data_IF_037773154677
#
_entry.id   IF_037773154677
#
_cell.length_a   1.000
_cell.length_b   1.000
_cell.length_c   1.000
_cell.angle_alpha   90.00
_cell.angle_beta   90.00
_cell.angle_gamma   90.00
#
_symmetry.space_group_name_H-M   'P 1'
#
loop_
_entity.id
_entity.type
_entity.pdbx_description
1 polymer ?
#
# COMPACT_ATOMS: atom_id res chain seq x y z
N UNK A 1 -26.39 30.05 -33.36
CA UNK A 1 -25.92 29.82 -31.64
C UNK A 1 -24.18 30.32 -31.41
N UNK A 2 -24.18 31.37 -31.79
CA UNK A 2 -23.07 31.94 -31.52
C UNK A 2 -22.46 32.27 -29.88
N UNK A 3 -23.23 32.56 -28.88
CA UNK A 3 -23.46 32.96 -27.66
C UNK A 3 -22.63 31.64 -26.80
N UNK A 4 -22.92 30.36 -27.26
CA UNK A 4 -22.12 29.27 -26.65
C UNK A 4 -20.89 29.58 -27.05
N UNK A 5 -20.19 29.74 -27.93
CA UNK A 5 -19.16 29.93 -27.65
C UNK A 5 -18.03 31.01 -27.22
N UNK A 6 -18.71 31.07 -26.20
CA UNK A 6 -17.70 32.08 -25.38
C UNK A 6 -16.51 31.58 -24.55
N UNK A 7 -16.69 30.77 -24.37
CA UNK A 7 -15.67 29.97 -23.78
C UNK A 7 -15.94 29.52 -22.44
N UNK A 8 -16.89 30.26 -22.06
CA UNK A 8 -17.87 29.88 -20.49
C UNK A 8 -17.94 28.40 -20.24
N UNK A 9 -17.69 27.51 -19.09
CA UNK A 9 -17.92 26.42 -18.98
C UNK A 9 -19.50 26.55 -18.33
N UNK A 10 -19.80 25.79 -18.43
CA UNK A 10 -22.01 25.53 -18.47
C UNK A 10 -21.95 24.24 -17.49
N UNK A 11 -22.64 23.83 -16.63
CA UNK A 11 -23.41 22.97 -16.15
C UNK A 11 -24.15 21.89 -16.85
N UNK A 12 -24.03 20.70 -16.86
CA UNK A 12 -24.43 19.51 -18.06
C UNK A 12 -25.09 19.05 -16.77
N UNK A 13 -26.84 18.78 -17.33
CA UNK A 13 -27.89 17.42 -16.38
C UNK A 13 -28.07 16.78 -17.63
N UNK A 14 -28.78 15.71 -16.84
CA UNK A 14 -29.43 14.69 -18.08
C UNK A 14 -28.16 13.91 -18.88
N UNK A 15 -27.08 13.87 -18.19
CA UNK A 15 -25.87 13.42 -19.39
C UNK A 15 -26.69 11.75 -19.83
N UNK A 16 -26.65 11.46 -21.11
CA UNK A 16 -27.17 9.91 -21.24
C UNK A 16 -25.85 10.15 -22.29
N UNK A 17 -26.07 8.45 -23.12
CA UNK A 17 -24.73 8.33 -24.17
C UNK A 17 -24.62 9.18 -25.47
N UNK A 18 -25.85 9.80 -25.93
CA UNK A 18 -25.37 10.69 -27.28
C UNK A 18 -25.78 11.92 -26.89
N UNK A 19 -26.51 12.34 -25.51
CA UNK A 19 -27.41 13.46 -25.54
C UNK A 19 -27.28 14.32 -23.83
N UNK A 20 -26.88 15.71 -23.62
CA UNK A 20 -27.30 16.07 -22.46
C UNK A 20 -27.64 17.57 -22.41
N UNK A 21 -28.63 18.28 -21.37
CA UNK A 21 -28.87 19.27 -21.36
C UNK A 21 -27.90 20.43 -20.70
N UNK A 22 -27.73 21.03 -21.01
CA UNK A 22 -27.45 22.72 -20.50
C UNK A 22 -28.01 23.01 -19.15
N UNK A 23 -27.85 23.13 -18.22
CA UNK A 23 -28.21 23.96 -17.02
C UNK A 23 -28.96 25.49 -17.11
N UNK A 24 -28.11 25.87 -18.26
CA UNK A 24 -28.85 26.88 -18.66
C UNK A 24 -29.79 27.61 -19.58
N UNK A 25 -30.29 28.44 -19.43
CA UNK A 25 -31.40 28.73 -20.32
C UNK A 25 -31.04 29.27 -21.73
N UNK A 26 -31.13 28.51 -23.11
CA UNK A 26 -30.43 28.78 -24.63
C UNK A 26 -32.06 29.27 -24.99
N UNK A 27 -32.73 29.03 -24.73
CA UNK A 27 -33.94 30.03 -25.28
C UNK A 27 -33.98 31.15 -25.91
N UNK A 28 -33.75 32.19 -25.77
CA UNK A 28 -33.00 33.80 -26.43
C UNK A 28 -31.94 33.24 -27.01
N UNK A 29 -30.89 32.34 -27.38
CA UNK A 29 -29.81 32.32 -28.55
C UNK A 29 -30.35 31.87 -29.97
N UNK A 30 -29.53 32.53 -30.92
CA UNK A 30 -29.56 32.08 -32.15
C UNK A 30 -30.07 30.57 -32.34
N UNK A 31 -30.66 29.94 -33.74
CA UNK A 31 -31.22 28.46 -34.00
C UNK A 31 -29.59 28.26 -34.07
N UNK A 32 -29.59 26.77 -33.94
CA UNK A 32 -28.36 25.79 -34.36
C UNK A 32 -28.22 25.70 -36.09
N UNK A 33 -27.22 25.60 -36.59
CA UNK A 33 -26.51 25.72 -37.66
C UNK A 33 -26.73 23.97 -38.02
N UNK A 34 -25.46 23.69 -37.88
CA UNK A 34 -24.72 23.12 -37.89
C UNK A 34 -23.18 22.79 -36.97
N UNK A 35 -22.54 21.65 -36.92
CA UNK A 35 -21.53 20.95 -36.30
C UNK A 35 -21.18 22.08 -34.95
N UNK A 36 -20.26 21.13 -34.33
CA UNK A 36 -19.80 21.78 -33.07
C UNK A 36 -18.88 20.87 -31.75
N UNK A 37 -17.81 21.12 -31.44
CA UNK A 37 -17.13 20.43 -30.54
C UNK A 37 -17.35 21.06 -28.88
N UNK A 38 -17.71 19.94 -28.23
CA UNK A 38 -17.77 20.34 -26.66
C UNK A 38 -16.81 19.82 -25.98
N UNK A 39 -16.10 20.48 -24.95
CA UNK A 39 -14.51 20.14 -24.46
C UNK A 39 -14.99 20.42 -22.96
N UNK A 40 -14.94 19.34 -22.40
CA UNK A 40 -15.05 19.29 -20.92
C UNK A 40 -14.10 20.14 -19.52
N UNK A 41 -14.83 21.02 -18.99
CA UNK A 41 -13.70 22.08 -18.34
C UNK A 41 -14.05 21.00 -16.75
N UNK A 42 -13.00 21.03 -16.13
CA UNK A 42 -12.44 20.43 -14.95
C UNK A 42 -12.47 21.19 -14.02
N UNK A 43 -13.20 21.42 -12.97
CA UNK A 43 -13.54 22.68 -12.00
C UNK A 43 -12.64 22.32 -10.89
N UNK A 44 -12.41 23.26 -10.25
CA UNK A 44 -11.56 23.00 -8.89
C UNK A 44 -12.78 23.08 -8.12
N UNK A 45 -12.40 21.99 -7.06
CA UNK A 45 -13.08 21.73 -6.14
C UNK A 45 -12.51 21.91 -4.47
N UNK A 46 -12.80 22.20 -3.98
CA UNK A 46 -12.32 22.84 -2.63
C UNK A 46 -13.31 21.77 -1.87
N UNK A 47 -12.05 21.14 -0.73
CA UNK A 47 -12.32 19.77 -0.21
C UNK A 47 -11.69 20.54 1.79
N UNK A 48 -12.51 20.56 2.56
CA UNK A 48 -12.12 20.93 3.56
C UNK A 48 -11.49 19.97 4.88
N UNK A 49 -10.36 19.71 5.19
CA UNK A 49 -9.81 18.71 6.29
C UNK A 49 -10.51 18.84 7.56
N UNK A 50 -11.19 18.07 8.30
CA UNK A 50 -10.94 17.90 10.08
C UNK A 50 -9.99 18.24 10.74
N UNK A 51 -9.59 19.05 11.56
CA UNK A 51 -8.17 18.94 11.99
C UNK A 51 -8.01 17.23 12.99
N UNK A 52 -6.90 16.62 13.15
CA UNK A 52 -7.03 15.33 13.40
C UNK A 52 -7.91 14.88 15.06
N UNK A 53 -7.61 15.71 16.05
CA UNK A 53 -8.58 15.51 17.15
C UNK A 53 -10.19 15.58 17.03
N UNK A 54 -10.55 16.24 15.80
CA UNK A 54 -11.98 16.27 15.38
C UNK A 54 -11.99 14.93 14.53
N UNK A 55 -11.36 14.51 13.82
CA UNK A 55 -11.42 13.50 12.88
C UNK A 55 -11.19 12.21 13.48
N UNK A 56 -10.60 12.27 14.61
CA UNK A 56 -10.55 10.69 15.45
C UNK A 56 -11.84 10.69 16.36
N UNK A 57 -12.47 11.43 16.64
CA UNK A 57 -14.19 11.78 17.27
C UNK A 57 -15.39 11.52 16.08
N UNK A 58 -15.04 11.75 15.11
CA UNK A 58 -16.11 12.00 13.81
C UNK A 58 -15.16 11.98 12.41
N UNK A 59 -14.91 10.71 12.38
CA UNK A 59 -14.03 10.03 11.48
C UNK A 59 -14.88 10.57 9.65
N UNK A 60 -16.15 10.74 9.72
CA UNK A 60 -17.31 10.29 8.69
C UNK A 60 -16.92 9.68 7.90
N UNK A 61 -17.12 9.23 6.63
CA UNK A 61 -17.03 7.98 5.97
C UNK A 61 -15.55 7.71 6.03
N UNK A 62 -15.20 6.21 5.66
CA UNK A 62 -14.22 5.72 5.48
C UNK A 62 -14.26 5.14 4.08
N UNK A 63 -12.92 5.82 3.60
CA UNK A 63 -12.37 5.20 2.47
C UNK A 63 -11.92 3.66 2.66
N UNK A 64 -13.02 2.60 1.85
CA UNK A 64 -12.95 1.40 1.78
C UNK A 64 -12.00 0.42 1.04
N UNK A 65 -10.58 0.60 1.13
CA UNK A 65 -9.44 -0.73 0.73
C UNK A 65 -10.13 -1.66 -0.02
N UNK A 66 -10.80 -2.36 0.66
CA UNK A 66 -11.80 -3.73 -0.12
C UNK A 66 -13.12 -3.99 0.49
N UNK A 67 -13.52 -4.04 -0.67
CA UNK A 67 -15.32 -3.70 -0.77
C UNK A 67 -15.87 -4.87 0.07
N UNK A 68 -14.99 -5.89 -0.34
CA UNK A 68 -15.33 -7.41 0.41
C UNK A 68 -15.43 -7.34 2.36
N UNK A 69 -14.46 -5.73 2.95
CA UNK A 69 -14.34 -5.46 4.20
C UNK A 69 -14.88 -4.47 4.84
N UNK A 70 -16.14 -4.44 4.24
CA UNK A 70 -16.77 -2.64 4.41
C UNK A 70 -17.01 -2.59 6.30
N UNK A 71 -16.81 -3.76 7.13
CA UNK A 71 -16.49 -3.58 8.50
C UNK A 71 -14.98 -3.28 9.40
N UNK A 72 -14.32 -3.36 8.46
CA UNK A 72 -12.68 -3.21 8.96
C UNK A 72 -12.44 -2.10 9.27
N UNK A 73 -12.61 -1.03 8.26
CA UNK A 73 -12.11 0.41 8.55
C UNK A 73 -12.54 0.60 9.97
N UNK A 74 -13.95 0.86 10.42
CA UNK A 74 -14.41 1.27 11.35
C UNK A 74 -13.42 0.46 12.75
N UNK A 75 -13.57 -0.50 12.64
CA UNK A 75 -12.88 -1.87 13.92
C UNK A 75 -11.77 -1.33 14.07
N UNK A 76 -10.88 -1.21 12.65
CA UNK A 76 -9.34 -0.88 12.95
C UNK A 76 -9.22 0.72 13.28
N UNK A 77 -9.98 1.16 13.10
CA UNK A 77 -9.75 2.87 14.05
C UNK A 77 -10.17 2.49 14.91
N UNK A 78 -11.07 2.18 15.30
CA UNK A 78 -11.12 1.78 16.65
C UNK A 78 -9.44 0.64 17.52
N UNK A 79 -9.31 -0.07 16.84
CA UNK A 79 -8.02 -0.85 17.45
C UNK A 79 -6.56 0.10 17.20
N UNK A 80 -6.21 0.95 16.42
CA UNK A 80 -5.35 2.42 16.70
C UNK A 80 -5.26 2.92 17.72
N UNK A 81 -6.77 3.04 17.82
CA UNK A 81 -6.82 4.09 19.34
C UNK A 81 -6.69 3.21 20.34
N UNK A 82 -7.60 2.25 20.53
CA UNK A 82 -6.98 1.32 21.62
C UNK A 82 -5.54 1.05 22.08
N UNK A 83 -5.00 0.78 20.52
CA UNK A 83 -3.27 0.49 21.08
C UNK A 83 -2.31 1.90 21.46
N UNK A 84 -2.60 2.55 21.09
CA UNK A 84 -2.25 3.86 21.79
C UNK A 84 -2.80 4.15 23.03
N UNK A 85 -4.08 3.31 23.68
CA UNK A 85 -4.12 3.64 25.14
C UNK A 85 -3.53 2.53 25.63
N UNK A 86 -3.39 1.43 25.39
CA UNK A 86 -2.62 -0.05 25.82
C UNK A 86 -1.01 0.58 26.32
N UNK A 87 -0.50 1.20 25.10
CA UNK A 87 0.40 1.83 24.78
C UNK A 87 0.79 3.24 26.15
N UNK A 88 -0.09 3.94 26.19
CA UNK A 88 0.12 5.01 27.55
C UNK A 88 -0.19 4.30 28.70
N UNK A 89 -0.89 2.43 29.24
CA UNK A 89 -1.36 2.46 30.63
C UNK A 89 0.37 1.53 30.80
N UNK A 90 0.64 0.67 29.35
CA UNK A 90 1.56 -0.10 29.56
C UNK A 90 2.77 0.06 29.84
N UNK A 91 3.03 1.73 29.20
CA UNK A 91 4.67 1.56 28.55
C UNK A 91 5.45 1.07 27.43
N UNK A 92 4.30 0.26 26.80
CA UNK A 92 5.10 -0.73 25.87
C UNK A 92 3.92 -1.49 24.33
N UNK A 93 4.28 -1.81 23.78
CA UNK A 93 3.39 -2.75 22.78
C UNK A 93 3.15 -4.18 23.38
N UNK A 94 2.45 -4.14 22.51
CA UNK A 94 1.55 -5.78 22.87
C UNK A 94 3.01 -6.53 22.35
N UNK A 95 2.94 -7.85 23.07
CA UNK A 95 3.99 -8.98 23.13
C UNK A 95 3.74 -9.63 22.02
N UNK A 96 4.28 -10.19 20.72
CA UNK A 96 3.92 -10.71 20.10
C UNK A 96 3.31 -12.21 20.45
N UNK A 97 2.23 -12.72 20.13
CA UNK A 97 2.23 -14.74 20.31
C UNK A 97 1.43 -14.36 21.94
N UNK A 98 1.47 -13.30 22.90
CA UNK A 98 1.16 -13.37 24.13
C UNK A 98 -0.55 -12.93 24.12
N UNK A 99 -0.99 -14.14 24.78
CA UNK A 99 -2.56 -13.97 24.89
C UNK A 99 -2.96 -12.77 25.68
N UNK A 100 -2.96 -12.73 26.71
CA UNK A 100 -3.04 -11.76 28.32
C UNK A 100 -2.85 -10.07 27.39
N UNK A 101 -1.69 -10.19 26.70
CA UNK A 101 -1.80 -9.04 25.90
C UNK A 101 -2.68 -8.19 24.99
N UNK A 102 -2.82 -9.51 23.93
CA UNK A 102 -4.12 -9.50 23.03
C UNK A 102 -5.40 -8.94 23.61
N UNK A 103 -5.59 -10.27 25.13
CA UNK A 103 -6.83 -10.14 25.71
C UNK A 103 -7.03 -8.66 26.32
N UNK A 104 -5.89 -7.75 26.99
CA UNK A 104 -5.85 -6.61 27.26
C UNK A 104 -6.10 -5.44 26.17
N UNK A 105 -5.45 -5.47 25.51
CA UNK A 105 -5.82 -4.93 23.64
C UNK A 105 -7.52 -4.87 23.71
N UNK A 106 -8.34 -6.09 23.36
CA UNK A 106 -9.45 -6.19 23.34
C UNK A 106 -10.35 -5.63 24.26
N UNK A 107 -9.73 -5.47 25.72
CA UNK A 107 -10.70 -5.19 26.56
C UNK A 107 -10.86 -3.61 26.56
N UNK A 108 -9.63 -2.95 26.26
CA UNK A 108 -9.72 -1.44 25.45
C UNK A 108 -10.26 -1.33 24.84
N UNK A 109 -10.48 -1.80 23.64
CA UNK A 109 -11.47 -1.34 22.50
C UNK A 109 -12.98 -1.42 22.73
N UNK A 110 -13.17 -2.83 23.67
CA UNK A 110 -14.47 -2.94 23.67
C UNK A 110 -15.50 -1.94 24.68
N UNK A 111 -14.02 -1.62 25.72
CA UNK A 111 -14.80 -0.45 26.59
C UNK A 111 -14.47 1.05 25.99
N UNK A 112 -13.40 0.76 25.21
CA UNK A 112 -14.20 2.14 24.37
C UNK A 112 -15.28 1.95 23.24
N UNK A 113 -15.18 1.22 22.97
CA UNK A 113 -16.43 1.13 21.55
C UNK A 113 -17.97 1.15 22.85
N UNK A 114 -17.90 0.51 24.47
CA UNK A 114 -18.90 0.71 24.74
C UNK A 114 -19.39 2.21 25.22
N UNK A 115 -18.41 3.16 25.23
CA UNK A 115 -18.43 4.25 25.95
C UNK A 115 -18.96 4.87 24.80
N UNK A 116 -18.74 4.70 23.40
CA UNK A 116 -19.22 5.51 22.18
C UNK A 116 -20.74 5.76 22.23
N UNK A 117 -21.45 5.26 22.68
CA UNK A 117 -22.98 5.48 22.79
C UNK A 117 -23.77 5.20 21.16
N UNK A 118 -24.32 6.24 20.68
CA UNK A 118 -24.87 5.61 19.27
C UNK A 118 -23.85 5.22 18.34
N UNK A 119 -22.65 5.71 18.66
CA UNK A 119 -21.51 5.43 17.50
C UNK A 119 -20.73 4.09 17.73
N UNK A 120 -21.75 3.41 18.43
CA UNK A 120 -20.75 1.83 18.97
C UNK A 120 -20.88 1.24 17.82
N UNK A 121 -19.67 0.29 17.57
CA UNK A 121 -19.64 -0.59 16.37
C UNK A 121 -20.08 -2.31 17.28
N UNK A 122 -21.41 -2.46 16.17
CA UNK A 122 -22.04 -3.63 16.60
C UNK A 122 -21.33 -4.89 16.39
N UNK A 123 -20.19 -5.28 15.55
CA UNK A 123 -19.62 -6.17 15.69
C UNK A 123 -17.97 -6.27 15.82
N UNK A 124 -17.39 -6.13 17.00
CA UNK A 124 -16.06 -6.00 17.46
C UNK A 124 -15.74 -7.09 17.49
N UNK A 125 -14.70 -7.71 16.11
CA UNK A 125 -14.71 -9.40 15.80
C UNK A 125 -12.89 -9.34 17.07
N UNK A 126 -12.57 -10.10 18.15
CA UNK A 126 -11.85 -10.52 18.91
C UNK A 126 -10.87 -10.99 17.93
N UNK A 127 -11.00 -11.76 16.98
CA UNK A 127 -10.10 -12.76 16.03
C UNK A 127 -9.31 -11.73 15.15
N UNK A 128 -9.94 -10.55 14.66
CA UNK A 128 -8.94 -9.16 14.13
C UNK A 128 -8.38 -8.77 15.80
N UNK A 129 -8.61 -8.32 16.47
CA UNK A 129 -8.07 -7.96 17.69
C UNK A 129 -6.99 -8.86 18.00
N UNK A 130 -6.93 -9.92 18.11
CA UNK A 130 -5.84 -10.68 18.67
C UNK A 130 -4.71 -10.73 17.95
N UNK A 131 -5.30 -10.50 16.54
CA UNK A 131 -3.97 -10.54 15.11
C UNK A 131 -3.76 -8.95 15.26
N UNK A 132 -4.33 -8.38 15.14
CA UNK A 132 -3.75 -6.74 15.50
C UNK A 132 -2.62 -6.33 16.60
N UNK A 133 -3.29 -6.91 17.74
CA UNK A 133 -2.85 -7.31 18.68
C UNK A 133 -0.69 -8.08 19.02
N UNK A 134 -0.92 -8.74 17.79
CA UNK A 134 0.21 -9.54 17.87
C UNK A 134 1.08 -9.10 16.62
N UNK A 135 0.41 -8.21 15.42
CA UNK A 135 0.99 -7.57 14.91
C UNK A 135 1.67 -5.82 15.09
N UNK A 136 0.98 -5.68 16.16
CA UNK A 136 1.01 -3.97 16.32
C UNK A 136 2.55 -3.69 16.56
N UNK A 137 3.30 -4.37 17.26
CA UNK A 137 5.39 -3.79 17.02
C UNK A 137 5.52 -4.13 15.46
N UNK A 138 5.57 -5.23 14.88
CA UNK A 138 5.75 -5.36 13.37
C UNK A 138 5.74 -4.65 12.45
N UNK A 139 7.22 -4.32 11.99
CA UNK A 139 7.60 -3.58 10.99
C UNK A 139 7.74 -4.17 9.59
N UNK A 140 6.88 -4.84 8.82
CA UNK A 140 6.80 -5.56 7.50
C UNK A 140 6.83 -4.64 6.71
N UNK A 141 7.84 -5.21 5.40
CA UNK A 141 8.70 -4.35 4.86
C UNK A 141 7.64 -4.26 3.03
N UNK A 142 6.57 -5.49 3.09
CA UNK A 142 5.53 -5.25 2.26
C UNK A 142 4.97 -3.59 2.41
N UNK A 143 4.33 -4.01 3.34
CA UNK A 143 3.77 -3.06 4.36
C UNK A 143 4.23 -1.31 4.54
N UNK A 144 5.27 -1.35 4.31
CA UNK A 144 6.13 0.41 4.40
C UNK A 144 6.56 0.32 2.88
N UNK A 145 6.29 -0.22 1.43
CA UNK A 145 6.38 -0.19 0.65
C UNK A 145 5.11 -0.15 -0.15
N UNK A 146 3.99 -0.40 0.41
CA UNK A 146 2.46 -0.50 -0.07
C UNK A 146 2.03 1.55 0.51
N UNK A 147 2.50 1.43 1.96
CA UNK A 147 2.50 2.99 3.01
C UNK A 147 3.03 3.73 2.25
N UNK A 148 4.21 3.83 1.88
CA UNK A 148 5.32 4.38 1.58
C UNK A 148 4.89 5.30 0.25
N UNK A 149 4.31 4.21 -0.85
CA UNK A 149 4.27 4.74 -2.12
C UNK A 149 2.80 5.62 -1.78
N UNK A 150 1.51 5.19 -1.37
CA UNK A 150 0.84 6.25 -0.86
C UNK A 150 0.90 7.42 -0.22
N UNK A 151 1.22 7.54 0.85
CA UNK A 151 1.62 8.48 1.55
C UNK A 151 2.87 9.39 0.52
N UNK A 152 3.74 8.77 0.21
CA UNK A 152 4.38 9.83 -1.06
C UNK A 152 3.60 10.32 -2.24
N UNK A 153 2.77 9.46 -2.79
CA UNK A 153 1.67 10.14 -3.75
C UNK A 153 0.68 10.90 -2.80
N UNK A 154 0.48 10.82 -1.37
CA UNK A 154 -0.40 12.36 -0.85
C UNK A 154 0.16 13.26 -0.49
N UNK A 155 1.74 13.41 -0.62
CA UNK A 155 2.55 14.42 -0.61
C UNK A 155 2.77 15.31 -1.28
N UNK A 156 2.59 14.49 -2.82
CA UNK A 156 2.40 15.42 -4.02
C UNK A 156 1.10 15.85 -4.47
N UNK A 157 0.29 14.82 -4.04
CA UNK A 157 -1.46 15.72 -4.18
C UNK A 157 -1.67 16.92 -3.29
N UNK A 158 -0.75 17.11 -2.03
CA UNK A 158 -0.81 17.68 -1.08
C UNK A 158 -0.58 19.41 -1.49
N UNK A 159 1.10 19.53 -2.31
CA UNK A 159 1.64 20.42 -2.59
C UNK A 159 1.45 20.64 -3.96
N UNK A 160 0.67 20.06 -4.49
CA UNK A 160 0.49 20.49 -6.50
C UNK A 160 -1.23 20.64 -6.99
N UNK A 161 -2.04 20.14 -5.31
CA UNK A 161 -3.37 20.50 -5.81
C UNK A 161 -3.72 19.94 -6.85
N UNK A 162 -3.35 18.56 -7.57
CA UNK A 162 -3.57 17.88 -8.38
C UNK A 162 -3.96 16.63 -7.86
N UNK A 163 -5.07 15.34 -8.53
CA UNK A 163 -5.32 14.75 -8.04
C UNK A 163 -6.61 14.68 -6.38
N UNK A 164 -7.34 13.90 -6.78
CA UNK A 164 -8.00 13.77 -5.33
C UNK A 164 -7.20 12.92 -4.41
N UNK A 165 -7.09 13.89 -3.20
CA UNK A 165 -6.39 13.10 -1.98
C UNK A 165 -7.07 12.22 -1.12
N UNK A 166 -6.78 11.77 -0.55
CA UNK A 166 -7.47 10.58 0.62
C UNK A 166 -8.49 11.14 1.51
N UNK A 167 -9.24 11.38 1.89
CA UNK A 167 -10.27 12.04 2.73
C UNK A 167 -10.96 11.17 3.58
N UNK A 168 -10.34 10.99 5.01
CA UNK A 168 -9.20 11.20 5.14
C UNK A 168 -8.76 10.02 6.02
N UNK A 169 -9.19 9.16 6.53
CA UNK A 169 -9.17 7.56 6.99
C UNK A 169 -8.91 6.71 5.89
N UNK A 170 -7.82 5.79 5.91
CA UNK A 170 -7.41 4.40 4.85
C UNK A 170 -6.79 3.86 5.80
N UNK A 171 -7.30 2.91 5.97
CA UNK A 171 -7.09 1.61 6.31
C UNK A 171 -7.53 0.21 5.51
N UNK A 172 -6.11 -0.13 5.92
CA UNK A 172 -6.08 -1.63 5.09
C UNK A 172 -5.00 -2.73 6.12
N UNK A 173 -5.85 -4.06 5.84
CA UNK A 173 -5.16 -5.02 6.65
C UNK A 173 -5.08 -6.12 5.45
N UNK A 174 -3.86 -6.73 5.80
CA UNK A 174 -4.01 -7.96 5.05
C UNK A 174 -3.49 -8.85 5.35
N UNK A 175 -4.70 -9.25 6.44
CA UNK A 175 -4.84 -10.84 7.27
C UNK A 175 -4.73 -12.32 6.51
N UNK A 176 -5.06 -12.30 5.44
CA UNK A 176 -5.03 -13.59 4.43
C UNK A 176 -3.60 -13.70 4.52
N UNK A 177 -2.65 -12.43 4.45
CA UNK A 177 -0.78 -12.94 4.19
C UNK A 177 -0.88 -13.78 5.54
N UNK A 178 -1.47 -13.51 6.31
CA UNK A 178 -0.98 -14.88 7.72
C UNK A 178 -0.76 -16.24 7.68
N UNK A 179 -0.38 -16.71 8.08
CA UNK A 179 -0.04 -18.19 8.21
C UNK A 179 -1.41 -18.84 8.08
N UNK A 180 -1.78 -20.16 7.85
CA UNK A 180 -3.01 -20.62 7.96
C UNK A 180 -3.00 -21.43 9.43
N UNK A 181 -2.04 -22.25 9.64
CA UNK A 181 -1.56 -22.86 10.29
C UNK A 181 -1.35 -22.15 11.33
N UNK A 182 -1.84 -23.25 12.43
CA UNK A 182 -1.10 -22.00 13.97
C UNK A 182 0.08 -22.51 14.23
N UNK A 183 0.73 -21.31 14.45
CA UNK A 183 1.94 -20.95 14.74
C UNK A 183 2.31 -21.22 16.46
N UNK A 184 3.77 -21.91 16.30
CA UNK A 184 3.77 -22.40 18.02
C UNK A 184 4.49 -21.33 18.44
N UNK A 185 4.10 -21.12 20.20
CA UNK A 185 4.22 -19.62 20.63
C UNK A 185 6.06 -19.14 20.75
N UNK A 186 6.49 -20.16 20.67
CA UNK A 186 8.02 -20.66 20.61
C UNK A 186 8.56 -19.74 18.95
N UNK A 187 7.64 -20.54 17.95
CA UNK A 187 7.82 -19.62 16.68
C UNK A 187 7.95 -18.35 16.78
N UNK A 188 7.31 -17.14 17.48
CA UNK A 188 7.35 -16.19 17.39
C UNK A 188 8.80 -15.42 17.82
N UNK A 189 9.50 -16.36 18.38
CA UNK A 189 10.76 -15.88 19.72
C UNK A 189 11.68 -15.12 18.77
N UNK A 190 12.49 -13.85 19.18
CA UNK A 190 13.48 -13.07 18.36
C UNK A 190 14.69 -14.32 18.67
N UNK A 191 15.43 -13.93 17.59
CA UNK A 191 16.45 -14.96 17.26
C UNK A 191 17.77 -14.15 16.81
N UNK A 192 17.26 -13.14 17.22
CA UNK A 192 18.18 -11.62 17.76
C UNK A 192 18.73 -11.55 16.23
N UNK A 193 17.91 -11.91 15.11
CA UNK A 193 17.89 -11.41 13.49
C UNK A 193 17.76 -10.29 13.19
N UNK A 194 18.10 -10.15 11.72
CA UNK A 194 17.23 -8.54 10.84
C UNK A 194 15.83 -9.10 10.33
N UNK A 195 15.24 -10.03 10.63
CA UNK A 195 13.87 -10.76 10.30
C UNK A 195 13.09 -10.70 11.23
N UNK A 196 13.26 -10.19 12.77
CA UNK A 196 12.97 -11.04 13.65
C UNK A 196 11.47 -10.06 13.94
N UNK A 197 11.12 -8.72 13.40
CA UNK A 197 10.00 -8.18 12.84
C UNK A 197 9.27 -9.03 11.80
N UNK A 198 9.57 -9.72 11.04
CA UNK A 198 8.74 -10.72 10.26
C UNK A 198 8.13 -12.06 11.25
N UNK A 199 9.58 -12.51 11.68
CA UNK A 199 9.29 -13.53 12.57
C UNK A 199 8.24 -13.36 13.29
N UNK A 200 8.48 -12.55 14.16
CA UNK A 200 6.90 -12.18 15.11
C UNK A 200 5.67 -11.91 14.45
N UNK A 201 5.33 -12.38 12.92
CA UNK A 201 4.40 -11.92 12.55
C UNK A 201 3.92 -13.29 11.96
N UNK A 202 5.31 -14.14 11.03
CA UNK A 202 5.07 -15.42 10.18
C UNK A 202 5.34 -16.31 10.85
N UNK A 203 6.42 -16.28 11.88
CA UNK A 203 6.90 -17.50 13.04
C UNK A 203 8.51 -17.89 12.04
N UNK A 204 9.08 -18.48 12.74
CA UNK A 204 10.54 -18.56 12.20
C UNK A 204 10.59 -19.90 10.77
N UNK A 205 9.14 -20.62 10.97
CA UNK A 205 9.43 -21.30 10.35
C UNK A 205 9.32 -21.39 8.70
N UNK A 206 8.00 -20.36 8.70
CA UNK A 206 8.20 -20.04 7.49
C UNK A 206 8.90 -18.40 6.93
N UNK A 207 9.80 -17.99 8.03
CA UNK A 207 11.27 -17.14 7.63
C UNK A 207 12.27 -18.23 7.02
N UNK A 208 12.54 -19.65 7.71
CA UNK A 208 13.07 -20.26 6.74
C UNK A 208 12.84 -20.82 5.96
N UNK A 209 11.72 -20.96 5.29
CA UNK A 209 10.90 -21.69 3.96
C UNK A 209 11.26 -20.08 2.85
N UNK A 210 11.08 -19.05 3.29
CA UNK A 210 11.59 -17.97 2.41
C UNK A 210 12.93 -17.67 1.83
N UNK A 211 13.57 -17.81 3.38
CA UNK A 211 15.05 -17.84 2.97
C UNK A 211 15.86 -18.76 2.07
N UNK A 212 15.49 -20.22 2.64
CA UNK A 212 15.82 -21.46 1.14
C UNK A 212 14.70 -21.35 -0.23
N UNK A 213 14.31 -20.53 -0.30
CA UNK A 213 13.09 -20.29 -1.87
C UNK A 213 14.11 -20.02 -2.55
N UNK A 214 13.67 -20.47 -3.76
CA UNK A 214 14.14 -20.30 -4.97
C UNK A 214 13.39 -19.82 -6.13
N UNK A 215 13.80 -18.37 -6.30
CA UNK A 215 12.79 -17.73 -7.43
C UNK A 215 13.61 -17.13 -8.67
N UNK A 216 12.80 -16.67 -9.31
CA UNK A 216 13.21 -16.35 -10.82
C UNK A 216 12.18 -14.80 -10.62
N UNK A 217 13.04 -14.20 -11.35
CA UNK A 217 12.46 -12.41 -11.39
C UNK A 217 12.57 -12.03 -13.11
N UNK A 218 11.49 -11.82 -13.55
CA UNK A 218 12.01 -11.69 -14.76
C UNK A 218 11.26 -9.95 -14.89
N UNK A 219 12.81 -8.95 -15.65
CA UNK A 219 12.85 -7.85 -15.26
C UNK A 219 13.17 -7.21 -14.30
N UNK A 220 13.85 -6.42 -14.46
CA UNK A 220 14.84 -5.27 -13.70
C UNK A 220 14.28 -4.02 -13.89
N UNK A 221 13.25 -3.62 -14.41
CA UNK A 221 12.44 -1.88 -14.69
C UNK A 221 12.19 -1.59 -13.44
N UNK A 222 11.04 -1.10 -12.73
CA UNK A 222 10.45 0.03 -11.62
C UNK A 222 9.90 -0.96 -10.98
N UNK A 223 9.48 -1.88 -11.46
CA UNK A 223 9.07 -2.86 -10.48
C UNK A 223 9.87 -3.81 -9.96
N UNK A 224 10.61 -4.79 -10.90
CA UNK A 224 11.74 -5.16 -10.45
C UNK A 224 12.52 -5.11 -9.53
N UNK A 225 13.01 -3.32 -8.91
CA UNK A 225 14.15 -3.09 -8.75
C UNK A 225 12.81 -2.96 -7.17
N UNK A 226 11.92 -2.82 -7.30
CA UNK A 226 11.04 -2.48 -5.88
C UNK A 226 10.98 -3.93 -4.90
N UNK A 227 10.42 -4.91 -6.62
CA UNK A 227 10.46 -6.28 -5.71
C UNK A 227 11.73 -7.05 -5.70
N UNK A 228 13.26 -6.94 -5.89
CA UNK A 228 14.54 -6.87 -5.23
C UNK A 228 14.43 -6.25 -4.38
N UNK A 229 14.14 -5.44 -3.82
CA UNK A 229 14.46 -4.39 -2.96
C UNK A 229 13.38 -5.32 -1.55
N UNK A 230 12.51 -5.59 -1.88
CA UNK A 230 11.74 -6.70 -1.27
C UNK A 230 11.78 -7.67 -0.69
N UNK A 231 12.24 -8.38 -1.90
CA UNK A 231 13.01 -9.74 -1.59
C UNK A 231 14.06 -9.53 -0.59
N UNK A 232 15.31 -9.22 -0.84
CA UNK A 232 16.33 -8.62 -0.14
C UNK A 232 15.71 -8.86 1.03
N UNK A 233 15.03 -7.33 1.68
CA UNK A 233 14.47 -6.98 3.02
C UNK A 233 13.49 -8.32 3.80
N UNK A 234 12.74 -9.25 3.10
CA UNK A 234 12.04 -9.98 3.08
C UNK A 234 13.38 -11.19 3.88
N UNK A 235 14.42 -11.35 3.55
CA UNK A 235 15.34 -12.51 3.48
C UNK A 235 15.20 -13.50 2.46
N UNK A 236 14.48 -13.37 1.54
CA UNK A 236 14.06 -14.15 0.12
C UNK A 236 15.61 -14.94 -0.38
N UNK A 237 15.58 -15.95 -0.37
CA UNK A 237 16.89 -16.85 -1.19
C UNK A 237 17.98 -16.54 -0.61
N UNK A 238 18.49 -16.23 0.93
CA UNK A 238 19.13 -15.49 1.85
C UNK A 238 19.48 -16.98 2.64
N UNK A 239 19.03 -17.72 2.32
CA UNK A 239 19.24 -19.30 3.18
C UNK A 239 20.10 -20.08 2.09
N UNK A 240 20.86 -21.01 2.38
CA UNK A 240 21.65 -22.14 2.28
C UNK A 240 21.47 -22.69 0.79
N UNK A 241 20.35 -22.79 1.26
CA UNK A 241 19.39 -23.66 -0.14
C UNK A 241 18.62 -22.37 -1.03
N UNK A 242 18.52 -21.31 -0.87
CA UNK A 242 18.35 -20.13 -1.42
C UNK A 242 18.80 -19.75 -3.14
N UNK A 243 18.34 -19.34 -4.17
CA UNK A 243 18.47 -18.48 -4.91
C UNK A 243 18.21 -18.06 -5.37
N UNK A 244 17.89 -16.66 -5.77
CA UNK A 244 17.60 -15.50 -6.97
C UNK A 244 17.90 -15.62 -8.29
N UNK A 245 17.45 -15.99 -9.31
CA UNK A 245 17.93 -15.48 -10.57
C UNK A 245 17.01 -14.51 -11.15
N UNK A 246 17.55 -13.48 -11.56
CA UNK A 246 17.47 -12.47 -12.21
C UNK A 246 17.38 -12.06 -13.61
N UNK A 247 16.72 -12.04 -14.87
CA UNK A 247 17.09 -11.50 -16.48
C UNK A 247 16.14 -10.25 -16.96
N UNK A 248 17.36 -9.30 -17.49
CA UNK A 248 16.83 -8.17 -18.05
C UNK A 248 17.32 -7.85 -19.40
N UNK A 249 17.10 -7.99 -20.38
CA UNK A 249 17.91 -7.65 -21.81
C UNK A 249 18.43 -5.99 -22.10
N UNK A 250 17.85 -5.47 -21.26
CA UNK A 250 18.04 -4.30 -21.37
C UNK A 250 18.95 -3.60 -20.69
N UNK A 251 19.78 -1.91 -20.94
CA UNK A 251 20.82 -1.47 -20.46
C UNK A 251 19.50 -0.23 -19.75
N UNK A 252 20.66 0.39 -18.46
CA UNK A 252 19.98 1.46 -17.63
C UNK A 252 20.09 2.87 -18.62
N UNK A 253 18.94 3.50 -18.79
CA UNK A 253 19.16 4.63 -19.29
C UNK A 253 18.77 5.95 -17.96
N UNK A 254 18.97 7.47 -18.52
CA UNK A 254 18.85 8.29 -17.97
C UNK A 254 17.37 8.51 -17.28
N UNK A 255 16.84 8.42 -18.29
CA UNK A 255 15.24 8.34 -18.45
C UNK A 255 14.49 7.55 -16.88
N UNK A 256 15.42 6.12 -16.64
CA UNK A 256 14.99 5.25 -16.28
C UNK A 256 15.03 5.75 -14.47
N UNK A 257 16.05 6.48 -14.17
CA UNK A 257 16.53 7.00 -12.54
C UNK A 257 15.09 7.38 -11.78
N UNK A 258 14.40 8.28 -12.66
CA UNK A 258 12.83 8.51 -11.69
C UNK A 258 12.16 7.43 -11.23
N UNK A 259 12.78 6.34 -11.66
CA UNK A 259 11.24 4.88 -10.68
C UNK A 259 12.35 4.39 -10.52
N UNK A 260 13.64 3.63 -11.23
CA UNK A 260 14.58 2.41 -10.76
C UNK A 260 15.59 3.19 -10.03
N UNK A 261 14.94 2.98 -8.46
CA UNK A 261 16.09 3.46 -7.95
C UNK A 261 17.18 2.50 -6.91
N UNK A 262 17.21 1.50 -7.45
CA UNK A 262 18.54 0.60 -7.45
C UNK A 262 19.51 1.17 -8.33
N UNK A 263 19.15 2.08 -9.67
CA UNK A 263 20.13 2.94 -10.78
C UNK A 263 20.55 3.90 -9.69
N UNK A 264 22.12 4.69 -10.50
CA UNK A 264 22.64 5.96 -10.05
C UNK A 264 23.17 6.18 -11.55
N UNK A 265 23.23 7.60 -11.63
CA UNK A 265 23.47 8.39 -13.12
C UNK A 265 25.52 7.56 -13.68
N UNK A 266 26.27 7.16 -12.71
CA UNK A 266 27.22 6.27 -13.25
C UNK A 266 26.72 5.00 -13.49
N UNK A 267 25.84 4.45 -13.30
CA UNK A 267 25.52 3.12 -14.25
C UNK A 267 24.63 3.03 -15.54
N UNK A 268 24.25 4.78 -16.24
CA UNK A 268 24.15 4.20 -17.46
C UNK A 268 24.90 3.55 -18.18
N UNK A 269 24.06 3.03 -19.49
CA UNK A 269 24.56 2.41 -19.89
C UNK A 269 25.05 0.44 -20.18
N UNK A 270 24.97 0.68 -18.49
CA UNK A 270 25.08 -0.71 -17.05
C UNK A 270 24.22 -1.58 -17.99
N UNK A 271 24.19 -2.82 -18.23
CA UNK A 271 23.16 -4.01 -17.99
C UNK A 271 22.32 -3.97 -16.57
N UNK A 272 20.89 -4.08 -16.51
CA UNK A 272 19.86 -3.31 -15.70
C UNK A 272 20.34 -4.73 -14.80
N UNK A 273 19.70 -6.16 -15.16
CA UNK A 273 19.76 -7.23 -14.37
C UNK A 273 20.94 -7.14 -13.27
N UNK A 274 22.31 -6.66 -13.95
CA UNK A 274 23.50 -6.92 -13.21
C UNK A 274 23.66 -6.42 -12.58
N UNK A 275 23.40 -4.64 -12.24
CA UNK A 275 23.51 -3.60 -11.86
C UNK A 275 22.18 -3.74 -10.74
N UNK A 276 21.30 -3.98 -10.84
CA UNK A 276 20.32 -4.22 -9.72
C UNK A 276 20.41 -5.48 -8.61
N UNK A 277 21.46 -6.61 -9.20
CA UNK A 277 21.72 -7.54 -8.15
C UNK A 277 22.67 -7.03 -7.52
N UNK A 278 23.72 -6.41 -7.49
CA UNK A 278 24.50 -6.06 -7.17
C UNK A 278 24.28 -5.25 -6.16
N UNK A 279 23.12 -3.76 -6.69
CA UNK A 279 22.18 -3.26 -5.92
C UNK A 279 21.36 -3.96 -4.49
N UNK A 280 20.59 -4.93 -4.86
CA UNK A 280 20.52 -5.71 -4.01
C UNK A 280 20.73 -6.17 -3.05
N UNK A 281 21.75 -7.48 -3.64
CA UNK A 281 23.12 -7.86 -2.78
C UNK A 281 23.97 -6.30 -1.73
N UNK A 282 23.69 -5.55 -2.03
CA UNK A 282 24.23 -4.17 -0.95
C UNK A 282 23.00 -4.04 0.21
N UNK A 283 21.89 -4.30 0.00
CA UNK A 283 20.71 -4.64 1.29
C UNK A 283 20.74 -5.59 1.76
N UNK A 284 21.32 -6.63 1.12
CA UNK A 284 21.05 -7.94 2.07
C UNK A 284 22.99 -8.49 1.03
N UNK A 285 23.45 -9.03 2.64
CA UNK A 285 24.78 -9.41 1.96
C UNK A 285 24.63 -10.61 1.94
N UNK A 286 23.32 -11.68 2.38
CA UNK A 286 23.10 -13.21 2.36
C UNK A 286 22.33 -12.92 1.24
N UNK A 287 21.87 -12.32 0.39
CA UNK A 287 20.71 -12.19 -0.68
C UNK A 287 21.40 -13.35 -1.56
N UNK A 288 21.51 -14.31 -2.31
CA UNK A 288 22.19 -15.47 -3.04
C UNK A 288 21.16 -15.26 -4.56
N UNK A 289 22.22 -13.87 -5.26
CA UNK A 289 21.14 -13.95 -6.34
C UNK A 289 22.54 -13.92 -7.61
N UNK A 290 21.48 -14.20 -8.59
CA UNK A 290 22.11 -14.35 -9.26
C UNK A 290 21.60 -13.31 -11.11
N UNK A 291 22.49 -12.87 -11.57
CA UNK A 291 21.87 -12.13 -12.92
C UNK A 291 21.86 -12.28 -14.17
N UNK A 292 21.08 -12.42 -15.22
CA UNK A 292 21.29 -13.32 -16.78
C UNK A 292 21.01 -11.78 -17.35
N UNK A 293 21.23 -12.17 -18.55
CA UNK A 293 21.04 -10.74 -19.85
C UNK A 293 19.72 -11.09 -20.90
N UNK A 294 19.54 -12.46 -20.63
CA UNK A 294 18.43 -13.25 -21.39
C UNK A 294 16.71 -12.63 -21.55
N UNK A 295 16.55 -12.13 -22.81
CA UNK A 295 14.95 -11.95 -22.79
C UNK A 295 14.81 -13.25 -22.75
N UNK A 296 13.83 -13.06 -21.48
CA UNK A 296 12.69 -14.67 -21.10
C UNK A 296 11.24 -14.22 -22.99
N UNK A 297 12.16 -15.49 -23.86
CA UNK A 297 11.44 -15.42 -25.08
C UNK A 297 11.51 -17.08 -25.57
N UNK A 298 10.71 -18.23 -26.51
CA UNK A 298 11.24 -19.11 -26.72
C UNK A 298 12.55 -19.38 -27.02
N UNK A 299 12.96 -18.18 -27.54
CA UNK A 299 14.55 -18.58 -27.89
C UNK A 299 15.81 -18.59 -26.63
N UNK A 300 15.43 -18.71 -25.92
CA UNK A 300 16.29 -18.68 -24.56
C UNK A 300 15.34 -20.14 -23.94
N UNK A 301 14.76 -20.78 -24.56
CA UNK A 301 14.09 -21.98 -23.84
C UNK A 301 15.73 -22.85 -22.97
N UNK A 302 16.46 -23.10 -24.06
CA UNK A 302 17.74 -23.62 -24.21
C UNK A 302 18.93 -22.62 -23.36
N UNK A 303 18.97 -22.17 -22.86
CA UNK A 303 20.49 -20.98 -22.61
C UNK A 303 20.68 -21.52 -20.94
#
# INVERSE_FOLDING_TARGET
MKELNDGKPRKIKNARAYSFTLEEDTTNYGSYEKGGIVTQVKQQKVLNFKPLREALSDPGDFLLSDFAKFDRPPLLHLAFQALDKFISELGRFPVPGVEDDAQKLIAIATNMNDSSGDDKLDDINPKLLRQFAFGARAVLNPMAAMFGGIVGQEVVKACSGKFHPLYQFFYFDSVESLPSEPLDPDDFRPVNSRYDAQISVFGRKLQKKLEDSQVFVVGSGALGCEFLKNLALMGVACGKQGKLTITDDDVIEKSNLSRQFLFRDWNIGQAKSTVAASAAASINPSFNIEALQNRVSPETENV
#
